data_IF_007274327424
#
_entry.id   IF_007274327424
#
_cell.length_a   1.000
_cell.length_b   1.000
_cell.length_c   1.000
_cell.angle_alpha   90.00
_cell.angle_beta   90.00
_cell.angle_gamma   90.00
#
_symmetry.space_group_name_H-M   'P 1'
#
loop_
_entity.id
_entity.type
_entity.pdbx_description
1 polymer ?
#
# COMPACT_ATOMS: atom_id res chain seq x y z
N UNK A 1 -5.26 -44.30 -19.98
CA UNK A 1 -4.97 -44.01 -18.37
C UNK A 1 -5.66 -42.00 -19.04
N UNK A 2 -6.37 -41.73 -18.57
CA UNK A 2 -6.78 -40.99 -18.93
C UNK A 2 -6.35 -39.44 -17.91
N UNK A 3 -5.62 -38.24 -18.10
CA UNK A 3 -4.87 -37.32 -18.07
C UNK A 3 -6.17 -36.69 -16.98
N UNK A 4 -7.50 -36.57 -17.53
CA UNK A 4 -8.48 -35.90 -16.22
C UNK A 4 -8.87 -37.03 -15.35
N UNK A 5 -8.32 -38.34 -14.85
CA UNK A 5 -8.54 -38.60 -13.76
C UNK A 5 -7.51 -38.59 -12.46
N UNK A 6 -6.33 -37.65 -12.97
CA UNK A 6 -5.10 -37.48 -11.54
C UNK A 6 -5.26 -36.26 -11.00
N UNK A 7 -6.53 -34.91 -11.62
CA UNK A 7 -6.90 -33.32 -11.14
C UNK A 7 -7.83 -33.75 -9.76
N UNK A 8 -8.51 -35.22 -9.87
CA UNK A 8 -9.87 -35.29 -9.08
C UNK A 8 -9.87 -35.60 -7.41
N UNK A 9 -7.95 -34.85 -6.92
CA UNK A 9 -8.19 -35.31 -5.55
C UNK A 9 -6.82 -34.48 -5.01
N UNK A 10 -7.02 -33.12 -5.33
CA UNK A 10 -6.34 -31.89 -4.61
C UNK A 10 -7.34 -31.11 -3.57
N UNK A 11 -7.20 -30.83 -2.43
CA UNK A 11 -7.81 -30.35 -1.98
C UNK A 11 -8.11 -29.12 -1.97
N UNK A 12 -9.82 -28.29 -2.46
CA UNK A 12 -9.22 -26.45 -2.29
C UNK A 12 -8.48 -25.97 -1.94
N UNK A 13 -8.17 -26.29 -0.66
CA UNK A 13 -7.26 -25.59 -0.09
C UNK A 13 -5.47 -25.69 -1.17
N UNK A 14 -5.22 -26.85 -1.83
CA UNK A 14 -3.98 -26.96 -2.26
C UNK A 14 -3.85 -26.36 -3.86
N UNK A 15 -5.09 -26.32 -4.42
CA UNK A 15 -5.48 -25.64 -5.54
C UNK A 15 -5.54 -23.79 -5.40
N UNK A 16 -5.73 -23.26 -3.91
CA UNK A 16 -5.84 -21.95 -3.49
C UNK A 16 -4.35 -21.13 -3.21
N UNK A 17 -3.26 -22.47 -2.43
CA UNK A 17 -1.75 -22.62 -2.14
C UNK A 17 -1.06 -22.61 -3.15
N UNK A 18 -1.64 -22.95 -4.17
CA UNK A 18 -0.63 -23.16 -5.66
C UNK A 18 -1.12 -21.41 -6.35
N UNK A 19 -2.31 -21.47 -6.28
CA UNK A 19 -2.85 -19.88 -6.87
C UNK A 19 -1.94 -18.90 -6.58
N UNK A 20 -2.06 -18.46 -5.03
CA UNK A 20 -1.36 -17.75 -4.34
C UNK A 20 0.34 -17.62 -4.46
N UNK A 21 0.46 -19.08 -4.30
CA UNK A 21 2.68 -18.94 -4.86
C UNK A 21 2.36 -18.44 -6.07
N UNK A 22 1.74 -18.87 -7.31
CA UNK A 22 1.78 -18.52 -8.52
C UNK A 22 1.65 -16.39 -8.97
N UNK A 23 0.63 -15.99 -8.01
CA UNK A 23 0.22 -14.45 -7.86
C UNK A 23 1.18 -13.92 -7.08
N UNK A 24 1.83 -14.62 -6.04
CA UNK A 24 2.94 -13.67 -5.50
C UNK A 24 4.13 -13.73 -6.17
N UNK A 25 4.94 -14.93 -6.73
CA UNK A 25 6.04 -15.28 -8.05
C UNK A 25 5.77 -13.56 -9.12
N UNK A 26 4.58 -13.87 -9.54
CA UNK A 26 4.38 -12.65 -10.45
C UNK A 26 3.97 -11.28 -10.26
N UNK A 27 3.54 -11.10 -8.90
CA UNK A 27 3.51 -10.03 -8.60
C UNK A 27 4.55 -8.94 -8.06
N UNK A 28 5.71 -10.52 -7.63
CA UNK A 28 7.19 -10.07 -7.51
C UNK A 28 7.95 -8.95 -8.38
N UNK A 29 7.49 -10.11 -9.62
CA UNK A 29 8.18 -9.56 -10.77
C UNK A 29 7.52 -8.09 -11.59
N UNK A 30 6.20 -8.24 -11.72
CA UNK A 30 5.66 -7.21 -12.49
C UNK A 30 5.74 -5.71 -11.03
N UNK A 31 6.58 -5.83 -10.03
CA UNK A 31 7.12 -4.73 -9.48
C UNK A 31 8.49 -4.82 -9.03
N UNK A 32 9.04 -5.30 -9.56
CA UNK A 32 10.21 -5.49 -10.18
C UNK A 32 10.58 -4.46 -11.76
N UNK A 33 9.63 -5.02 -12.01
CA UNK A 33 10.12 -4.88 -13.59
C UNK A 33 9.25 -3.16 -13.81
N UNK A 34 8.40 -2.68 -12.89
CA UNK A 34 7.89 -1.29 -13.18
C UNK A 34 9.29 -0.12 -12.35
N UNK A 35 9.67 -0.99 -11.61
CA UNK A 35 10.84 -0.04 -10.85
C UNK A 35 12.26 -0.31 -11.92
N UNK A 36 12.35 -0.72 -12.93
CA UNK A 36 13.56 -0.89 -13.41
C UNK A 36 13.69 0.23 -14.08
N UNK A 37 14.90 0.96 -14.05
CA UNK A 37 15.39 2.43 -14.73
C UNK A 37 15.48 1.98 -15.82
N UNK A 38 15.16 2.08 -17.17
CA UNK A 38 15.51 2.22 -18.43
C UNK A 38 16.85 2.64 -18.28
N UNK A 39 17.60 1.56 -19.06
CA UNK A 39 19.18 1.57 -19.20
C UNK A 39 19.03 2.59 -20.44
N UNK A 40 20.09 3.93 -19.72
CA UNK A 40 20.19 5.22 -21.25
C UNK A 40 22.03 5.01 -20.84
N UNK A 41 22.45 4.19 -20.65
CA UNK A 41 23.59 3.74 -20.93
C UNK A 41 24.01 3.58 -22.10
N UNK A 42 25.77 4.47 -22.84
CA UNK A 42 26.01 3.58 -24.01
C UNK A 42 26.50 1.90 -23.46
N UNK A 43 25.91 1.12 -24.69
CA UNK A 43 25.98 -0.82 -24.58
C UNK A 43 27.65 -0.70 -23.99
N UNK A 44 27.94 -1.54 -23.37
CA UNK A 44 29.58 -1.87 -22.88
C UNK A 44 30.03 -2.45 -24.34
N UNK A 45 30.92 -1.37 -24.46
CA UNK A 45 32.07 -1.77 -25.12
C UNK A 45 32.48 -3.36 -25.74
N UNK A 46 31.90 -4.00 -26.73
CA UNK A 46 32.49 -5.19 -27.17
C UNK A 46 34.04 -5.11 -26.83
N UNK A 47 33.88 -6.51 -26.08
CA UNK A 47 35.34 -7.49 -26.30
C UNK A 47 35.60 -8.15 -27.11
N UNK A 48 36.31 -8.03 -28.24
CA UNK A 48 37.05 -8.31 -28.79
C UNK A 48 36.69 -10.02 -29.44
N UNK A 49 36.37 -10.02 -30.63
CA UNK A 49 37.12 -11.28 -31.56
C UNK A 49 37.22 -11.39 -32.84
N UNK A 50 38.51 -11.06 -33.12
CA UNK A 50 39.30 -11.48 -34.24
C UNK A 50 38.76 -10.85 -35.87
N UNK A 51 39.55 -10.12 -36.38
CA UNK A 51 39.06 -9.72 -37.90
C UNK A 51 39.17 -11.15 -38.89
N UNK A 52 38.63 -11.19 -39.79
CA UNK A 52 38.80 -11.60 -41.26
C UNK A 52 37.69 -10.96 -42.39
N UNK A 53 38.21 -10.85 -43.66
CA UNK A 53 37.68 -9.86 -44.46
C UNK A 53 36.48 -10.67 -45.17
N UNK A 54 36.23 -9.84 -45.55
CA UNK A 54 34.89 -10.34 -46.78
C UNK A 54 33.52 -9.65 -46.83
N UNK A 55 33.19 -8.60 -47.68
CA UNK A 55 32.08 -7.76 -48.46
C UNK A 55 30.68 -7.57 -47.73
N UNK A 56 29.86 -7.02 -47.85
CA UNK A 56 28.96 -6.30 -47.63
C UNK A 56 27.73 -7.54 -48.30
N UNK A 57 26.78 -7.29 -47.41
CA UNK A 57 25.10 -7.31 -47.12
C UNK A 57 24.51 -7.57 -46.10
N UNK A 58 24.36 -6.30 -46.06
CA UNK A 58 23.62 -6.03 -44.69
C UNK A 58 22.01 -6.60 -45.15
N UNK A 59 21.78 -7.58 -44.20
CA UNK A 59 20.33 -8.04 -44.66
C UNK A 59 20.16 -7.58 -43.54
N UNK A 60 19.35 -6.30 -42.95
CA UNK A 60 19.06 -6.17 -41.23
C UNK A 60 17.68 -7.07 -40.94
N UNK A 61 18.09 -7.78 -40.42
CA UNK A 61 17.15 -8.68 -39.58
C UNK A 61 16.56 -7.77 -38.71
N UNK A 62 15.74 -7.54 -38.40
CA UNK A 62 14.96 -6.85 -37.13
C UNK A 62 15.59 -7.50 -35.57
N UNK A 63 16.59 -6.34 -35.43
CA UNK A 63 16.78 -7.15 -34.38
C UNK A 63 15.90 -6.45 -32.70
N UNK A 64 14.99 -7.63 -32.59
CA UNK A 64 13.70 -7.15 -31.93
C UNK A 64 14.24 -8.55 -30.66
N UNK A 65 14.70 -8.41 -29.91
CA UNK A 65 15.09 -8.96 -28.34
C UNK A 65 15.66 -8.05 -27.29
N UNK A 66 14.94 -7.89 -26.64
CA UNK A 66 15.31 -7.12 -25.02
C UNK A 66 15.56 -5.65 -24.98
N UNK A 67 14.80 -4.83 -25.43
CA UNK A 67 14.00 -3.72 -25.06
C UNK A 67 13.00 -4.23 -23.80
N UNK A 68 13.60 -4.14 -22.27
CA UNK A 68 12.70 -4.97 -21.36
C UNK A 68 11.84 -4.30 -21.16
N UNK A 69 10.39 -4.43 -21.34
CA UNK A 69 8.95 -4.27 -21.28
C UNK A 69 9.35 -3.14 -19.76
N UNK A 70 9.25 -1.71 -19.44
CA UNK A 70 8.73 -1.60 -18.18
C UNK A 70 7.51 -1.25 -17.88
N UNK A 71 7.07 -1.98 -16.80
CA UNK A 71 4.99 -1.86 -16.55
C UNK A 71 5.27 -0.27 -15.99
N UNK A 72 4.28 0.07 -16.28
CA UNK A 72 3.53 1.20 -15.87
C UNK A 72 2.85 1.33 -14.47
N UNK A 73 3.14 1.93 -13.43
CA UNK A 73 2.38 1.44 -12.03
C UNK A 73 0.71 1.35 -12.54
N UNK A 74 0.03 1.90 -13.22
CA UNK A 74 -1.17 1.72 -13.56
C UNK A 74 -1.29 -0.03 -13.90
N UNK A 75 0.21 -0.36 -14.75
CA UNK A 75 -0.44 -1.84 -15.27
C UNK A 75 -0.27 -2.62 -13.84
N UNK A 76 0.55 -2.19 -12.83
CA UNK A 76 1.22 -3.01 -11.62
C UNK A 76 -0.57 -2.88 -10.91
N UNK A 77 -1.18 -1.72 -10.55
CA UNK A 77 -2.21 -1.52 -10.50
C UNK A 77 -3.51 -2.36 -10.73
N UNK A 78 -3.53 -2.27 -11.95
CA UNK A 78 -4.21 -3.77 -12.48
C UNK A 78 -4.17 -5.12 -12.71
N UNK A 79 -2.73 -5.70 -12.29
CA UNK A 79 -2.59 -6.57 -11.85
C UNK A 79 -2.72 -7.23 -10.52
N UNK A 80 -2.34 -6.07 -9.60
CA UNK A 80 -3.01 -6.38 -8.31
C UNK A 80 -4.88 -6.31 -8.03
N UNK A 81 -5.11 -5.60 -8.80
CA UNK A 81 -6.95 -5.46 -8.89
C UNK A 81 -7.18 -6.97 -9.20
N UNK A 82 -6.68 -7.78 -10.20
CA UNK A 82 -6.93 -8.96 -10.44
C UNK A 82 -6.32 -10.31 -10.05
N UNK A 83 -5.56 -9.99 -8.92
CA UNK A 83 -4.89 -10.77 -7.96
C UNK A 83 -5.90 -10.44 -6.66
N UNK A 84 -6.12 -9.35 -6.18
CA UNK A 84 -7.46 -9.31 -5.28
C UNK A 84 -8.49 -9.79 -5.52
N UNK A 85 -9.11 -9.78 -6.88
CA UNK A 85 -10.47 -10.40 -7.47
C UNK A 85 -10.49 -11.82 -7.34
N UNK A 86 -9.32 -12.83 -7.23
CA UNK A 86 -9.05 -13.92 -7.43
C UNK A 86 -8.79 -14.44 -5.75
N UNK A 87 -8.42 -13.85 -5.12
CA UNK A 87 -7.41 -14.21 -4.02
C UNK A 87 -8.16 -13.44 -2.42
N UNK A 88 -9.33 -12.91 -2.82
CA UNK A 88 -9.50 -11.54 -1.34
C UNK A 88 -9.70 -11.55 -0.06
N UNK A 89 -9.60 -13.27 0.16
CA UNK A 89 -9.58 -13.67 1.65
C UNK A 89 -8.12 -13.74 2.03
N UNK A 90 -7.05 -13.75 1.19
CA UNK A 90 -5.86 -13.60 1.31
C UNK A 90 -4.81 -12.24 1.44
N UNK A 91 -5.17 -12.11 3.00
CA UNK A 91 -4.18 -10.59 3.87
C UNK A 91 -2.88 -10.59 3.29
N UNK A 92 -2.12 -11.58 2.38
CA UNK A 92 -1.47 -11.09 1.93
C UNK A 92 -1.00 -10.34 0.61
N UNK A 93 -2.21 -10.69 -0.31
CA UNK A 93 -2.51 -10.48 -1.53
C UNK A 93 -2.79 -8.91 -1.00
N UNK A 94 -3.60 -8.09 -0.12
CA UNK A 94 -4.06 -6.57 -0.30
C UNK A 94 -2.80 -6.01 1.04
N UNK A 95 -1.92 -6.44 1.72
CA UNK A 95 -1.04 -5.92 2.26
C UNK A 95 0.31 -5.66 1.29
N UNK A 96 0.85 -6.87 0.23
CA UNK A 96 1.35 -6.34 -1.12
C UNK A 96 0.86 -5.38 -1.76
N UNK A 97 -0.49 -5.07 -2.34
CA UNK A 97 -1.23 -4.02 -2.94
C UNK A 97 -0.90 -2.54 -2.20
N UNK A 98 -0.91 -2.70 -0.77
CA UNK A 98 -0.79 -1.40 -0.21
C UNK A 98 0.59 -1.24 0.09
N UNK A 99 1.27 -2.32 0.26
CA UNK A 99 3.15 -1.84 -0.02
C UNK A 99 2.89 -1.15 -1.43
N UNK A 100 2.65 -1.89 -2.55
CA UNK A 100 2.81 -0.77 -3.72
C UNK A 100 2.06 0.44 -3.80
N UNK A 101 1.41 0.69 -3.14
CA UNK A 101 0.58 1.93 -3.11
C UNK A 101 1.06 3.12 -2.17
N UNK A 102 1.59 2.70 -1.44
CA UNK A 102 2.78 3.15 -0.53
C UNK A 102 4.20 3.69 -0.84
N UNK A 103 4.34 2.90 -1.47
CA UNK A 103 5.90 3.06 -1.95
C UNK A 103 6.13 3.54 -3.31
N UNK A 104 5.09 3.37 -4.04
CA UNK A 104 5.18 3.63 -5.95
C UNK A 104 4.14 4.76 -6.30
N UNK A 105 2.88 5.05 -5.40
CA UNK A 105 2.24 5.64 -5.99
C UNK A 105 1.25 6.64 -4.34
N UNK A 106 2.55 7.33 -3.87
CA UNK A 106 2.23 7.66 -2.34
C UNK A 106 1.24 9.28 -2.65
N UNK A 107 1.38 10.04 -3.42
CA UNK A 107 0.42 10.83 -3.54
C UNK A 107 -1.16 10.15 -4.10
N UNK A 108 -1.33 9.66 -4.08
CA UNK A 108 -3.28 8.95 -4.59
C UNK A 108 -3.59 8.71 -3.06
N UNK A 109 -3.73 9.37 -1.98
CA UNK A 109 -4.18 9.11 -1.19
C UNK A 109 -5.03 8.46 -0.77
N UNK A 110 -6.23 8.88 -1.98
CA UNK A 110 -7.84 8.85 -1.58
C UNK A 110 -7.62 6.94 -2.25
N UNK A 111 -6.89 6.77 -2.94
CA UNK A 111 -6.72 4.99 -4.15
C UNK A 111 -6.35 4.79 -2.51
N UNK A 112 -5.49 4.72 -2.00
CA UNK A 112 -4.72 3.78 -1.01
C UNK A 112 -6.12 3.96 0.45
N UNK A 113 -7.00 4.74 0.35
CA UNK A 113 -7.89 5.04 1.59
C UNK A 113 -8.69 3.54 0.93
N UNK A 114 -9.18 3.80 -0.26
CA UNK A 114 -10.26 2.95 -0.45
C UNK A 114 -9.77 1.31 -0.80
N UNK A 115 -8.88 1.17 -0.84
CA UNK A 115 -8.28 -0.26 -1.10
C UNK A 115 -8.02 -0.78 0.13
N UNK A 116 -7.71 0.30 1.27
CA UNK A 116 -7.40 -0.12 2.27
C UNK A 116 -9.17 -0.76 3.07
N UNK A 117 -9.81 0.34 2.88
CA UNK A 117 -11.48 0.11 3.34
C UNK A 117 -12.39 -1.26 2.53
N UNK A 118 -11.33 -1.64 1.57
CA UNK A 118 -12.02 -2.73 0.63
C UNK A 118 -11.24 -4.37 1.52
N UNK A 119 -10.16 -3.77 1.70
CA UNK A 119 -9.11 -4.87 2.40
C UNK A 119 -9.63 -5.47 3.62
N UNK A 120 -9.91 -4.59 4.25
CA UNK A 120 -10.43 -4.80 5.90
C UNK A 120 -11.68 -5.23 6.19
N UNK A 121 -12.70 -5.28 5.02
CA UNK A 121 -13.82 -5.82 5.07
C UNK A 121 -13.33 -7.11 4.50
N UNK A 122 -12.79 -7.63 3.47
CA UNK A 122 -12.36 -8.74 3.40
C UNK A 122 -11.91 -9.62 4.27
N UNK A 123 -10.45 -9.02 4.90
CA UNK A 123 -9.62 -9.32 5.65
C UNK A 123 -9.91 -9.03 6.75
N UNK A 124 -10.55 -8.98 7.50
CA UNK A 124 -11.03 -8.30 8.82
C UNK A 124 -10.19 -8.41 10.01
N UNK A 125 -9.76 -9.79 10.27
CA UNK A 125 -8.54 -10.01 11.03
C UNK A 125 -7.26 -10.02 10.55
N UNK A 126 -6.72 -9.15 9.56
CA UNK A 126 -5.60 -8.62 9.52
C UNK A 126 -5.55 -7.22 10.39
N UNK A 127 -4.63 -7.44 11.88
CA UNK A 127 -3.94 -6.03 12.22
C UNK A 127 -3.01 -4.98 11.30
N UNK A 128 -2.33 -5.78 10.42
CA UNK A 128 -1.68 -4.45 9.27
C UNK A 128 -2.38 -4.14 8.84
N UNK A 129 -3.43 -4.11 7.88
CA UNK A 129 -4.46 -3.55 7.24
C UNK A 129 -5.53 -2.42 7.95
N UNK A 130 -5.36 -2.76 9.02
CA UNK A 130 -6.47 -2.01 10.13
C UNK A 130 -5.66 -0.92 10.57
N UNK A 131 -4.06 -1.07 10.95
CA UNK A 131 -3.24 -0.28 11.35
C UNK A 131 -2.69 0.92 10.25
N UNK A 132 -3.11 0.73 8.88
CA UNK A 132 -2.20 0.99 8.18
C UNK A 132 -3.55 1.62 7.38
N UNK A 133 -4.98 1.75 7.44
CA UNK A 133 -6.04 1.83 7.53
C UNK A 133 -6.34 3.48 8.14
N UNK A 134 -6.28 3.41 9.44
CA UNK A 134 -6.06 4.57 10.35
C UNK A 134 -5.11 5.29 10.05
N UNK A 135 -3.70 5.05 9.10
CA UNK A 135 -2.96 6.02 9.38
C UNK A 135 -3.21 6.65 7.94
N UNK A 136 -3.58 6.36 7.12
CA UNK A 136 -3.95 6.67 5.95
C UNK A 136 -5.21 7.85 5.87
N UNK A 137 -6.31 7.26 7.11
CA UNK A 137 -7.14 8.12 6.80
C UNK A 137 -6.98 9.93 7.69
N UNK A 138 -5.45 9.39 8.63
CA UNK A 138 -5.22 10.39 9.76
C UNK A 138 -4.44 11.50 8.28
N UNK A 139 -3.13 10.58 7.06
CA UNK A 139 -3.15 11.10 6.22
C UNK A 139 -4.26 12.48 5.33
N UNK A 140 -5.12 11.57 5.18
CA UNK A 140 -6.54 12.24 4.45
C UNK A 140 -6.68 13.20 5.37
N UNK A 141 -7.10 13.52 6.64
CA UNK A 141 -7.52 14.40 6.65
C UNK A 141 -6.31 15.28 7.23
N UNK A 142 -5.18 15.36 7.12
CA UNK A 142 -4.01 16.39 7.00
C UNK A 142 -4.24 16.87 5.53
N UNK A 143 -4.47 16.07 4.46
CA UNK A 143 -4.20 16.88 3.36
C UNK A 143 -5.41 17.40 3.09
N UNK A 144 -7.23 16.82 3.20
CA UNK A 144 -7.98 17.97 2.79
C UNK A 144 -7.99 19.45 3.33
N UNK A 145 -8.69 20.12 2.63
CA UNK A 145 -9.25 21.42 3.87
C UNK A 145 -10.31 21.66 3.44
N UNK A 146 -11.00 20.61 3.27
CA UNK A 146 -12.62 20.42 3.88
C UNK A 146 -12.71 18.89 4.29
N UNK A 147 -13.19 18.88 5.17
CA UNK A 147 -13.51 17.27 5.39
C UNK A 147 -15.13 16.65 4.52
N UNK A 148 -15.23 16.14 3.53
CA UNK A 148 -16.32 15.89 3.04
C UNK A 148 -17.08 14.80 3.87
N UNK A 149 -17.98 15.32 4.27
CA UNK A 149 -18.83 14.24 5.22
C UNK A 149 -19.84 13.61 4.25
N UNK A 150 -19.86 12.60 4.30
CA UNK A 150 -20.88 11.64 3.25
C UNK A 150 -21.31 12.92 2.15
N UNK A 151 -20.27 12.97 0.79
CA UNK A 151 -20.19 13.71 0.00
C UNK A 151 -21.05 14.86 -0.88
N UNK A 152 -20.96 15.66 1.06
CA UNK A 152 -21.66 17.07 1.19
C UNK A 152 -20.35 17.95 1.62
N UNK A 153 -19.68 18.73 0.58
CA UNK A 153 -19.06 19.82 1.21
C UNK A 153 -19.58 20.66 1.81
N UNK A 154 -19.06 21.48 2.69
CA UNK A 154 -19.12 22.36 3.75
C UNK A 154 -18.36 23.77 3.32
N UNK A 155 -19.42 24.81 2.74
CA UNK A 155 -18.30 25.95 2.43
C UNK A 155 -18.09 26.33 3.64
N UNK A 156 -16.72 27.07 3.37
CA UNK A 156 -15.97 27.82 4.24
C UNK A 156 -16.30 28.86 5.36
N UNK A 157 -17.50 29.57 4.91
CA UNK A 157 -17.58 30.42 5.47
C UNK A 157 -18.28 30.63 7.04
N UNK A 158 -18.64 29.57 7.67
CA UNK A 158 -19.33 29.53 9.32
C UNK A 158 -18.96 28.19 10.04
N UNK A 159 -17.56 28.36 10.52
CA UNK A 159 -17.29 27.35 11.67
C UNK A 159 -16.60 27.98 12.61
N UNK A 160 -16.96 28.44 14.09
CA UNK A 160 -15.50 28.80 14.72
C UNK A 160 -14.55 27.66 14.68
N UNK A 161 -13.42 28.68 14.80
CA UNK A 161 -11.96 27.83 14.63
C UNK A 161 -11.55 26.73 15.79
N UNK A 162 -12.12 26.43 16.22
CA UNK A 162 -12.30 25.25 17.38
C UNK A 162 -12.51 23.91 17.14
N UNK A 163 -13.86 24.25 16.12
CA UNK A 163 -14.83 22.78 16.35
C UNK A 163 -14.60 22.15 14.99
N UNK A 164 -14.42 22.63 13.82
CA UNK A 164 -14.18 21.66 12.47
C UNK A 164 -13.08 21.04 12.30
N UNK A 165 -11.96 21.08 13.00
CA UNK A 165 -10.42 19.73 13.11
C UNK A 165 -11.19 18.59 14.18
N UNK A 166 -12.21 18.82 15.12
CA UNK A 166 -12.17 17.78 15.84
C UNK A 166 -13.29 16.41 14.68
N UNK A 167 -14.53 17.05 13.84
CA UNK A 167 -14.74 16.37 13.02
C UNK A 167 -14.31 15.61 11.98
N UNK A 168 -12.90 16.34 11.93
CA UNK A 168 -11.93 15.22 10.25
C UNK A 168 -11.65 14.52 10.78
N UNK A 169 -10.55 13.90 12.28
CA UNK A 169 -10.15 12.98 12.87
C UNK A 169 -11.22 12.35 13.06
N UNK A 170 -12.52 12.35 13.46
CA UNK A 170 -13.45 11.21 13.88
C UNK A 170 -13.55 10.47 13.44
N UNK A 171 -13.43 10.12 12.02
CA UNK A 171 -13.13 9.19 11.05
C UNK A 171 -12.06 8.22 11.35
N UNK A 172 -10.91 8.80 11.86
CA UNK A 172 -9.97 8.00 12.18
C UNK A 172 -10.11 7.24 13.37
N UNK A 173 -10.98 7.80 14.62
CA UNK A 173 -11.75 7.12 15.51
C UNK A 173 -12.23 6.28 15.75
N UNK A 174 -12.77 6.38 14.41
CA UNK A 174 -13.83 5.20 14.03
C UNK A 174 -13.50 4.18 13.55
N UNK A 175 -12.44 4.04 12.82
CA UNK A 175 -11.75 3.17 12.21
C UNK A 175 -11.08 1.86 13.02
N UNK A 176 -10.49 2.97 14.43
CA UNK A 176 -10.04 1.92 15.65
C UNK A 176 -10.62 1.48 16.48
N UNK A 177 -12.11 1.88 16.74
CA UNK A 177 -13.14 1.47 17.32
C UNK A 177 -13.96 0.46 16.82
N UNK A 178 -14.01 0.32 15.17
CA UNK A 178 -14.57 -0.49 14.34
C UNK A 178 -13.70 -1.53 14.67
N UNK A 179 -12.21 -1.61 14.46
CA UNK A 179 -11.00 -2.77 14.65
C UNK A 179 -11.55 -3.39 16.09
N UNK A 180 -11.26 -2.86 16.88
CA UNK A 180 -11.17 -3.16 18.33
C UNK A 180 -12.65 -3.91 18.73
N UNK A 181 -13.92 -3.38 18.03
CA UNK A 181 -15.03 -4.07 18.25
C UNK A 181 -15.30 -5.21 17.22
N UNK A 182 -13.90 -5.35 16.45
CA UNK A 182 -14.37 -6.91 15.13
C UNK A 182 -14.02 -8.05 15.90
N UNK A 183 -14.95 -8.96 15.99
CA UNK A 183 -14.59 -9.98 16.04
C UNK A 183 -13.58 -11.11 15.63
N UNK A 184 -13.61 -11.02 14.03
CA UNK A 184 -12.25 -11.45 13.52
C UNK A 184 -10.95 -11.50 13.74
N UNK A 185 -10.93 -10.32 14.45
CA UNK A 185 -9.41 -9.73 14.73
C UNK A 185 -8.89 -10.56 16.16
N UNK A 186 -10.68 -10.54 17.07
CA UNK A 186 -10.05 -11.09 18.18
C UNK A 186 -10.22 -12.40 18.52
N UNK A 187 -10.71 -12.76 17.76
CA UNK A 187 -10.55 -14.22 17.04
C UNK A 187 -9.26 -14.83 16.54
N UNK A 188 -8.73 -14.00 15.64
CA UNK A 188 -7.65 -14.43 15.03
C UNK A 188 -6.34 -14.04 16.01
N UNK A 189 -6.76 -13.03 16.27
CA UNK A 189 -5.36 -12.11 17.68
C UNK A 189 -5.10 -13.09 18.95
N UNK A 190 -3.41 -13.47 18.70
CA UNK A 190 -2.83 -13.25 20.18
C UNK A 190 -2.97 -12.14 20.79
N UNK A 191 -3.23 -12.01 22.09
CA UNK A 191 -3.58 -10.92 23.18
C UNK A 191 -2.30 -9.89 22.31
N UNK A 192 -1.32 -9.92 22.06
CA UNK A 192 -0.37 -9.02 21.37
C UNK A 192 -0.66 -8.18 20.16
N UNK A 193 -2.25 -8.69 19.24
CA UNK A 193 -2.57 -8.20 18.35
C UNK A 193 -3.76 -6.95 18.81
N UNK A 194 -4.20 -7.32 20.05
CA UNK A 194 -4.99 -6.16 20.56
C UNK A 194 -4.29 -5.05 21.34
N UNK A 195 -3.21 -5.59 21.82
CA UNK A 195 -2.41 -4.81 22.41
C UNK A 195 -1.81 -3.64 21.28
N UNK A 196 -1.17 -4.35 20.47
CA UNK A 196 -0.65 -3.58 19.01
C UNK A 196 -1.72 -2.50 18.58
N UNK A 197 -2.94 -3.18 18.73
CA UNK A 197 -4.05 -1.81 17.35
C UNK A 197 -4.30 -0.97 18.90
N UNK A 198 -4.58 -0.81 20.26
CA UNK A 198 -4.54 -0.09 21.25
C UNK A 198 -3.48 1.35 21.50
N UNK A 199 -2.15 0.33 20.76
CA UNK A 199 -0.42 1.22 21.18
C UNK A 199 -0.98 1.94 19.23
N UNK A 200 -1.47 1.79 18.34
CA UNK A 200 -1.87 2.61 17.77
C UNK A 200 -2.71 3.34 17.73
N UNK A 201 -3.71 3.15 18.51
CA UNK A 201 -4.91 4.31 18.61
C UNK A 201 -4.41 5.49 19.38
N UNK A 202 -3.44 5.12 20.88
CA UNK A 202 -2.92 5.47 21.93
C UNK A 202 -1.66 6.91 20.86
N UNK A 203 -1.22 6.20 19.92
CA UNK A 203 -0.02 7.10 19.07
C UNK A 203 -1.16 7.99 18.81
N UNK A 204 -2.11 7.80 17.86
CA UNK A 204 -2.72 8.61 16.93
C UNK A 204 -3.06 10.12 18.14
N UNK A 205 -3.69 9.21 19.10
CA UNK A 205 -4.19 10.44 19.89
C UNK A 205 -3.47 11.19 20.75
N UNK A 206 -2.06 10.65 20.96
CA UNK A 206 -1.25 11.44 21.88
C UNK A 206 -0.44 12.20 20.54
N UNK A 207 -0.05 11.88 19.02
CA UNK A 207 0.09 12.96 18.01
C UNK A 207 -1.03 14.11 18.14
N UNK A 208 -2.11 14.03 17.83
CA UNK A 208 -3.50 14.74 17.88
C UNK A 208 -3.17 15.78 19.39
N UNK A 209 -2.95 15.22 20.69
CA UNK A 209 -2.58 16.13 21.71
C UNK A 209 -1.78 17.29 21.48
N UNK A 210 -0.81 16.50 21.29
CA UNK A 210 0.40 17.24 21.24
C UNK A 210 0.26 18.55 19.81
N UNK A 211 -0.07 18.14 19.12
CA UNK A 211 -0.68 19.37 17.87
C UNK A 211 -1.33 20.48 17.85
N UNK A 212 -2.51 20.26 18.81
CA UNK A 212 -3.14 21.26 19.31
C UNK A 212 -2.79 21.80 20.71
N UNK A 213 -1.72 21.09 21.46
CA UNK A 213 -1.29 21.89 22.66
C UNK A 213 -0.16 23.11 21.56
N UNK A 214 0.45 22.82 20.55
CA UNK A 214 1.35 23.73 19.53
C UNK A 214 0.84 24.78 18.89
N UNK A 215 -0.57 24.39 18.58
CA UNK A 215 -1.41 25.49 17.58
C UNK A 215 -2.37 26.78 18.58
N UNK A 216 -1.60 26.54 19.90
CA UNK A 216 -1.95 27.33 21.42
C UNK A 216 -0.84 27.83 21.35
N UNK A 217 0.77 27.80 21.17
CA UNK A 217 1.81 28.48 21.48
C UNK A 217 2.25 28.80 20.11
N UNK A 218 1.78 28.48 19.09
CA UNK A 218 2.85 28.82 17.91
C UNK A 218 1.69 30.34 17.28
N UNK A 219 1.69 31.24 17.42
CA UNK A 219 1.79 32.42 16.44
C UNK A 219 2.92 32.08 16.06
N UNK A 220 2.57 32.08 14.89
CA UNK A 220 4.02 32.24 13.68
C UNK A 220 5.29 31.48 13.61
N UNK A 221 5.34 30.81 12.46
CA UNK A 221 6.76 29.77 12.11
C UNK A 221 6.67 28.58 12.31
N UNK A 222 6.31 27.68 12.65
CA UNK A 222 6.79 26.72 12.46
C UNK A 222 5.99 25.16 12.33
N UNK A 223 5.26 25.15 11.13
CA UNK A 223 4.26 24.49 11.01
C UNK A 223 4.83 23.69 9.73
N UNK A 224 5.67 23.58 9.22
CA UNK A 224 6.84 22.84 7.89
C UNK A 224 7.38 21.80 8.41
N UNK A 225 8.22 21.92 10.15
CA UNK A 225 9.01 20.86 10.27
C UNK A 225 8.34 19.40 10.60
N UNK A 226 7.43 19.84 11.51
CA UNK A 226 7.05 18.52 12.22
C UNK A 226 6.38 17.53 10.79
N UNK A 227 5.61 17.88 9.79
CA UNK A 227 4.87 17.09 8.67
C UNK A 227 5.95 15.90 8.48
N UNK A 228 7.17 16.44 7.85
CA UNK A 228 8.01 15.73 7.66
C UNK A 228 9.15 15.03 8.51
N UNK A 229 8.98 15.84 9.55
CA UNK A 229 9.45 14.86 10.97
C UNK A 229 8.29 13.41 11.55
N UNK A 230 7.57 13.17 11.61
CA UNK A 230 6.30 12.24 12.12
C UNK A 230 6.18 11.21 10.70
N UNK A 231 6.11 11.48 9.69
CA UNK A 231 5.88 10.42 8.43
C UNK A 231 7.27 9.46 8.69
N UNK A 232 8.66 9.60 8.86
CA UNK A 232 9.47 8.72 9.16
C UNK A 232 9.29 7.74 10.39
N UNK A 233 8.51 7.96 11.61
CA UNK A 233 8.59 7.56 12.66
C UNK A 233 7.58 6.46 12.81
N UNK A 234 6.59 7.02 12.23
CA UNK A 234 5.30 5.69 11.60
C UNK A 234 5.42 4.69 11.10
N UNK A 235 6.64 5.16 10.08
CA UNK A 235 6.79 3.72 9.33
C UNK A 235 8.17 2.96 10.04
N UNK A 236 8.97 3.08 10.89
CA UNK A 236 9.60 2.49 11.20
C UNK A 236 9.24 1.76 12.48
N UNK A 237 8.18 2.26 13.03
CA UNK A 237 7.77 2.56 14.47
C UNK A 237 7.38 0.44 14.16
N UNK A 238 6.34 0.37 12.82
CA UNK A 238 5.63 -0.69 12.71
C UNK A 238 6.51 -2.09 12.01
N UNK A 239 7.77 -1.77 11.49
CA UNK A 239 8.41 -3.10 11.14
C UNK A 239 9.23 -3.57 12.29
N UNK A 240 9.49 -2.74 13.58
CA UNK A 240 9.93 -3.24 14.78
C UNK A 240 9.33 -3.89 15.54
N UNK A 241 7.68 -3.90 15.46
CA UNK A 241 6.83 -4.63 16.86
C UNK A 241 6.77 -5.69 15.91
N UNK A 242 6.13 -5.76 14.47
CA UNK A 242 5.61 -6.82 13.69
C UNK A 242 6.76 -7.80 13.29
N UNK A 243 7.91 -7.69 14.17
CA UNK A 243 9.04 -8.61 13.97
C UNK A 243 9.60 -9.52 14.81
N UNK A 244 8.74 -8.92 16.37
CA UNK A 244 8.64 -9.69 17.54
C UNK A 244 7.70 -11.08 17.70
#
# INVERSE_FOLDING_TARGET
MDVDSLVKEGSSNDRESVLLSIWSVYLDWAVSASRKKAYTGPPPLALSGQARDGAKVAVQLPSATQDHCKLLPSEVICLMERAVTALCLHECIWLRFVDFLEADVSSDIDRLVRVLRRSVRNSPWSLGLWLRLGLAMELLAETSPNPVINGITLDAESTHFGVSNVSVFSQVEEVFEEALANPALAASGSPGTLISLWFGFIDFRVRRYLAACQSTKDGAQDKALLCKRNSYICLRFNYFFLSI
#
